data_IF_671465839761
#
_entry.id   IF_671465839761
#
_cell.length_a   1.000
_cell.length_b   1.000
_cell.length_c   1.000
_cell.angle_alpha   90.00
_cell.angle_beta   90.00
_cell.angle_gamma   90.00
#
_symmetry.space_group_name_H-M   'P 1'
#
loop_
_entity.id
_entity.type
_entity.pdbx_description
1 polymer ?
#
# COMPACT_ATOMS: atom_id res chain seq x y z
N UNK A 1 -15.42 -1.54 8.87
CA UNK A 1 -14.92 -0.57 9.05
C UNK A 1 -13.73 -0.61 9.80
N UNK A 2 -12.47 -0.25 9.23
CA UNK A 2 -11.07 0.03 10.21
C UNK A 2 -10.26 1.57 9.77
N UNK A 3 -9.19 1.58 10.67
CA UNK A 3 -8.14 2.51 10.50
C UNK A 3 -6.91 1.61 10.48
N UNK A 4 -5.90 1.58 9.56
CA UNK A 4 -4.45 0.82 9.50
C UNK A 4 -3.86 1.49 8.86
N UNK A 5 -2.93 2.20 10.32
CA UNK A 5 -1.46 3.10 9.79
C UNK A 5 -0.17 2.26 9.16
N UNK A 6 -0.07 3.02 8.80
CA UNK A 6 1.30 2.51 7.41
C UNK A 6 2.43 3.34 7.86
N UNK A 7 3.87 2.71 7.83
CA UNK A 7 4.86 3.10 7.54
C UNK A 7 6.00 2.63 6.89
N UNK A 8 6.66 2.74 5.89
CA UNK A 8 7.20 2.46 4.86
C UNK A 8 8.31 3.02 4.88
N UNK A 9 10.04 2.45 5.36
CA UNK A 9 10.98 3.26 4.52
C UNK A 9 12.20 2.68 3.96
N UNK A 10 12.64 3.03 2.87
CA UNK A 10 13.70 2.25 2.24
C UNK A 10 14.87 3.57 2.32
N UNK A 11 16.20 2.59 1.87
CA UNK A 11 17.32 3.58 1.81
C UNK A 11 18.31 2.27 0.80
N UNK A 12 18.51 3.12 -0.15
CA UNK A 12 19.00 2.50 -1.17
C UNK A 12 20.32 3.67 -2.00
N UNK A 13 21.57 3.21 -1.72
CA UNK A 13 22.90 4.07 -2.10
C UNK A 13 23.00 5.48 -2.11
N UNK A 14 22.28 5.75 -0.98
CA UNK A 14 22.26 6.87 -0.27
C UNK A 14 21.17 7.76 -0.63
N UNK A 15 20.20 7.39 -1.58
CA UNK A 15 18.54 7.96 -1.44
C UNK A 15 18.18 6.89 -0.34
N UNK A 16 16.76 8.10 0.50
CA UNK A 16 15.96 7.54 1.87
C UNK A 16 15.01 8.08 1.03
N UNK A 17 13.76 6.99 1.25
CA UNK A 17 12.28 7.52 1.10
C UNK A 17 11.77 7.22 2.26
N UNK A 18 10.65 7.71 2.67
CA UNK A 18 10.05 7.60 4.12
C UNK A 18 8.54 7.96 3.44
N UNK A 19 7.54 6.86 4.05
CA UNK A 19 6.22 7.09 3.51
C UNK A 19 5.73 6.62 4.49
N UNK A 20 4.64 8.18 5.23
CA UNK A 20 3.76 7.52 6.30
C UNK A 20 2.47 7.97 5.88
N UNK A 21 1.28 7.29 6.19
CA UNK A 21 -0.05 7.42 6.38
C UNK A 21 -0.62 6.25 6.89
N UNK A 22 -2.14 6.52 6.03
CA UNK A 22 -2.97 5.30 6.86
C UNK A 22 -4.08 5.19 6.17
N UNK A 23 -4.14 3.84 5.46
CA UNK A 23 -5.82 3.13 4.98
C UNK A 23 -6.96 3.42 5.77
N UNK A 24 -7.84 3.93 5.53
CA UNK A 24 -9.35 4.14 6.23
C UNK A 24 -10.03 2.65 4.99
N UNK A 25 -10.42 1.96 5.72
CA UNK A 25 -11.66 0.89 4.46
C UNK A 25 -12.29 0.10 5.02
N UNK A 26 -13.23 -0.49 4.43
CA UNK A 26 -13.99 -1.74 4.87
C UNK A 26 -13.99 -3.01 4.55
N UNK A 27 -13.87 -4.00 4.96
CA UNK A 27 -13.84 -5.36 4.97
C UNK A 27 -15.02 -5.62 4.79
N UNK A 28 -15.27 -6.64 3.84
CA UNK A 28 -16.92 -7.21 3.45
C UNK A 28 -16.63 -8.44 3.66
N UNK A 29 -18.02 -9.25 4.36
CA UNK A 29 -17.70 -10.63 4.93
C UNK A 29 -17.39 -11.82 3.11
N UNK A 30 -17.08 -12.94 4.01
CA UNK A 30 -16.16 -14.07 2.73
C UNK A 30 -17.41 -14.78 1.36
N UNK A 31 -18.46 -14.20 1.83
CA UNK A 31 -19.43 -14.10 0.24
C UNK A 31 -19.23 -13.42 -0.40
N UNK A 32 -18.78 -12.08 -0.31
CA UNK A 32 -18.19 -10.90 -1.75
C UNK A 32 -17.57 -11.23 -2.47
N UNK A 33 -17.39 -11.59 -3.78
CA UNK A 33 -15.61 -11.71 -4.79
C UNK A 33 -15.08 -10.53 -4.09
N UNK A 34 -15.24 -9.19 -3.78
CA UNK A 34 -14.84 -7.96 -3.20
C UNK A 34 -14.91 -7.96 -1.74
N UNK A 35 -13.28 -8.64 -1.56
CA UNK A 35 -13.16 -8.90 0.16
C UNK A 35 -12.58 -7.23 0.92
N UNK A 36 -12.31 -6.30 0.10
CA UNK A 36 -12.20 -5.21 1.00
C UNK A 36 -12.03 -3.54 -0.16
N UNK A 37 -12.30 -2.93 0.39
CA UNK A 37 -12.37 -1.33 -0.14
C UNK A 37 -11.91 -0.28 0.56
N UNK A 38 -10.74 0.30 0.21
CA UNK A 38 -10.10 1.39 1.10
C UNK A 38 -10.10 2.90 0.06
N UNK A 39 -9.90 3.65 1.11
CA UNK A 39 -9.00 5.14 1.04
C UNK A 39 -7.87 4.95 1.53
N UNK A 40 -6.61 5.66 1.03
CA UNK A 40 -5.50 6.04 2.18
C UNK A 40 -4.76 6.88 1.51
N UNK A 41 -4.58 7.70 2.57
CA UNK A 41 -3.14 9.28 2.26
C UNK A 41 -2.35 8.91 3.21
N UNK A 42 -0.64 9.26 2.75
CA UNK A 42 0.33 9.03 2.37
C UNK A 42 1.01 10.61 2.31
N UNK A 43 2.29 11.02 3.40
CA UNK A 43 3.21 11.45 3.21
C UNK A 43 4.50 11.31 3.13
N UNK A 44 5.20 11.28 1.74
CA UNK A 44 6.61 11.21 1.11
C UNK A 44 7.51 12.54 1.49
N UNK A 45 8.72 11.82 2.39
CA UNK A 45 9.40 12.27 2.50
C UNK A 45 11.00 11.41 2.44
N UNK A 46 11.87 12.12 3.16
CA UNK A 46 13.07 11.33 3.38
C UNK A 46 13.86 12.06 4.86
N UNK A 47 15.14 11.17 5.14
CA UNK A 47 15.85 11.68 6.37
C UNK A 47 16.95 12.59 6.00
N UNK A 48 17.00 13.50 6.24
CA UNK A 48 17.67 15.14 6.19
C UNK A 48 16.59 15.91 4.41
N UNK A 49 15.70 15.17 4.27
CA UNK A 49 14.79 16.18 3.15
C UNK A 49 13.70 16.83 3.81
N UNK A 50 13.21 17.91 3.01
CA UNK A 50 11.76 18.30 3.19
C UNK A 50 10.92 17.43 2.75
N UNK A 51 9.45 17.09 3.17
CA UNK A 51 8.26 16.65 2.85
C UNK A 51 8.01 17.43 1.40
N UNK A 52 8.23 15.86 0.28
CA UNK A 52 8.24 16.21 -1.41
C UNK A 52 6.65 16.47 -1.65
N UNK A 53 6.06 15.57 -0.98
CA UNK A 53 4.76 15.00 -1.50
C UNK A 53 3.42 14.29 -0.30
N UNK A 54 2.56 14.84 -1.19
CA UNK A 54 1.00 13.87 -0.46
C UNK A 54 0.98 13.43 -1.31
N UNK A 55 -0.06 12.00 -1.13
CA UNK A 55 -0.33 10.61 -1.78
C UNK A 55 -1.37 10.46 -1.28
N UNK A 56 -2.22 10.43 -2.40
CA UNK A 56 -3.96 10.25 -2.26
C UNK A 56 -4.16 8.92 -2.70
N UNK A 57 -4.96 7.77 -2.27
CA UNK A 57 -5.12 6.19 -2.82
C UNK A 57 -6.56 5.89 -2.85
N UNK A 58 -6.82 5.20 -3.61
CA UNK A 58 -8.19 4.68 -3.35
C UNK A 58 -7.86 3.39 -3.88
N UNK A 59 -8.32 2.32 -3.40
CA UNK A 59 -8.12 0.94 -3.94
C UNK A 59 -9.12 -0.52 -3.26
N UNK A 60 -8.75 -1.54 -4.19
CA UNK A 60 -10.17 -3.05 -3.76
C UNK A 60 -9.63 -4.29 -4.07
N UNK A 61 -9.79 -4.92 -3.01
CA UNK A 61 -9.46 -5.98 -3.09
C UNK A 61 -10.77 -7.13 -3.95
N UNK A 62 -10.31 -8.15 -4.56
CA UNK A 62 -11.09 -8.83 -5.70
C UNK A 62 -10.45 -10.32 -5.84
N UNK A 63 -10.58 -11.29 -5.01
CA UNK A 63 -9.81 -13.05 -5.50
C UNK A 63 -8.63 -12.65 -5.50
N UNK A 64 -8.19 -12.51 -5.06
CA UNK A 64 -6.67 -12.41 -4.71
C UNK A 64 -5.92 -11.32 -5.73
N UNK A 65 -6.44 -10.16 -6.02
CA UNK A 65 -6.33 -9.04 -6.87
C UNK A 65 -6.66 -7.92 -5.98
N UNK A 66 -5.26 -7.42 -5.64
CA UNK A 66 -5.47 -5.60 -5.29
C UNK A 66 -5.06 -4.78 -6.51
N UNK A 67 -6.45 -3.97 -6.59
CA UNK A 67 -6.05 -2.89 -7.60
C UNK A 67 -6.26 -1.19 -6.88
N UNK A 68 -5.68 -0.63 -7.10
CA UNK A 68 -5.25 0.74 -6.36
C UNK A 68 -4.92 1.82 -7.26
N UNK A 69 -5.22 3.00 -7.32
CA UNK A 69 -5.33 4.64 -8.05
C UNK A 69 -4.15 5.27 -7.38
N UNK A 70 -3.30 5.90 -7.78
CA UNK A 70 -2.67 6.74 -6.97
C UNK A 70 -2.55 7.53 -7.79
N UNK A 71 -2.99 9.17 -6.31
CA UNK A 71 -2.28 10.59 -6.89
C UNK A 71 -1.55 11.50 -6.26
N UNK A 72 -0.21 11.40 -6.60
CA UNK A 72 0.62 11.93 -6.04
C UNK A 72 0.90 13.65 -5.96
N UNK A 73 1.18 14.07 -5.40
CA UNK A 73 0.66 15.50 -5.27
C UNK A 73 1.97 16.35 -4.82
N UNK A 74 2.64 16.90 -5.39
CA UNK A 74 4.11 17.94 -5.13
C UNK A 74 3.52 19.13 -4.21
N UNK A 75 3.77 18.95 -2.99
CA UNK A 75 4.25 19.82 -2.04
C UNK A 75 5.45 20.71 -1.53
N UNK A 76 6.27 20.03 -2.44
CA UNK A 76 7.78 20.82 -2.26
C UNK A 76 7.77 22.17 -2.57
N UNK A 77 8.31 22.80 -1.73
CA UNK A 77 9.03 24.30 -1.93
C UNK A 77 9.87 25.15 -2.70
N UNK A 78 10.50 23.70 -3.59
CA UNK A 78 11.76 23.72 -4.66
C UNK A 78 10.91 23.81 -6.34
N UNK A 79 10.52 25.50 -6.46
CA UNK A 79 9.40 25.30 -7.65
C UNK A 79 10.35 26.27 -8.38
N UNK A 80 11.18 26.47 -9.08
CA UNK A 80 12.16 27.26 -9.83
C UNK A 80 11.24 27.28 -11.33
N UNK A 81 10.61 26.46 -12.38
CA UNK A 81 9.81 26.90 -13.21
C UNK A 81 8.39 26.09 -12.81
N UNK A 82 7.14 27.12 -13.57
CA UNK A 82 5.72 27.23 -13.00
C UNK A 82 5.36 25.60 -13.47
N UNK A 83 5.42 24.72 -13.26
CA UNK A 83 4.85 23.09 -13.73
C UNK A 83 5.02 22.24 -12.55
N UNK A 84 3.81 22.57 -11.73
CA UNK A 84 3.76 21.45 -11.09
C UNK A 84 3.79 19.87 -11.01
N UNK A 85 4.47 19.10 -10.61
CA UNK A 85 4.53 17.48 -11.01
C UNK A 85 3.83 17.00 -10.29
N UNK A 86 2.20 16.39 -11.34
CA UNK A 86 1.37 15.71 -10.43
C UNK A 86 1.65 14.08 -11.16
N UNK A 87 1.61 13.29 -10.70
CA UNK A 87 1.47 12.27 -11.41
C UNK A 87 0.28 10.95 -11.03
N UNK A 88 -0.05 10.73 -11.54
CA UNK A 88 -0.88 9.60 -11.69
C UNK A 88 -0.73 8.24 -12.12
N UNK A 89 -0.36 6.79 -10.72
CA UNK A 89 -0.40 5.80 -10.48
C UNK A 89 -1.15 4.49 -10.93
N UNK A 90 -1.20 3.45 -11.19
CA UNK A 90 -1.89 2.48 -11.30
C UNK A 90 -1.42 1.11 -10.79
N UNK A 91 -1.76 0.37 -9.77
CA UNK A 91 -0.89 -0.69 -8.87
C UNK A 91 -2.29 -1.69 -9.18
N UNK A 92 -1.48 -3.19 -10.00
CA UNK A 92 -2.22 -4.53 -9.95
C UNK A 92 -0.94 -5.24 -9.36
N UNK A 93 -2.05 -5.81 -8.02
CA UNK A 93 -0.51 -6.67 -7.04
C UNK A 93 -1.73 -8.16 -7.30
N UNK A 94 -1.11 -9.25 -7.44
CA UNK A 94 -1.68 -10.64 -7.30
C UNK A 94 -1.31 -10.95 -6.29
N UNK A 95 -1.97 -11.90 -5.09
CA UNK A 95 -1.79 -12.48 -3.83
C UNK A 95 -1.74 -13.66 -3.77
N UNK A 96 -0.70 -14.26 -4.37
CA UNK A 96 -0.79 -16.03 -3.78
C UNK A 96 -1.42 -16.66 -2.74
N UNK A 97 -2.79 -17.75 -3.03
CA UNK A 97 -2.56 -18.61 -1.66
C UNK A 97 -1.38 -18.59 -0.87
N UNK A 98 -1.80 -19.30 0.76
CA UNK A 98 -0.75 -19.65 1.17
C UNK A 98 -0.47 -20.84 1.19
N UNK A 99 0.48 -21.81 0.64
CA UNK A 99 0.87 -22.81 0.21
C UNK A 99 1.35 -23.77 1.20
N UNK A 100 1.58 -23.41 2.66
CA UNK A 100 1.79 -24.02 3.63
C UNK A 100 0.40 -24.52 4.37
N UNK A 101 0.03 -26.20 4.67
CA UNK A 101 -0.62 -26.79 5.12
C UNK A 101 -0.64 -26.27 6.83
N UNK A 102 -1.34 -25.54 6.83
CA UNK A 102 -1.76 -25.13 8.42
C UNK A 102 -2.06 -26.59 9.45
N UNK A 103 -2.56 -27.34 8.90
CA UNK A 103 -2.46 -28.73 9.74
C UNK A 103 -1.72 -29.98 9.05
N UNK A 104 -0.79 -30.60 9.57
CA UNK A 104 -0.12 -31.60 9.25
C UNK A 104 -0.20 -32.72 9.81
N UNK A 105 -0.88 -33.50 9.64
CA UNK A 105 -1.79 -34.83 10.26
C UNK A 105 -0.25 -36.11 10.20
N UNK A 106 0.27 -36.24 10.83
CA UNK A 106 1.48 -37.00 11.35
C UNK A 106 0.59 -38.63 11.59
N UNK A 107 1.15 -39.01 10.12
CA UNK A 107 0.25 -40.41 10.17
C UNK A 107 1.14 -41.04 11.69
N UNK A 108 0.12 -42.11 11.77
CA UNK A 108 0.51 -42.88 12.90
C UNK A 108 1.69 -44.07 12.22
N UNK A 109 2.63 -44.12 13.15
CA UNK A 109 3.36 -45.62 12.51
C UNK A 109 3.02 -46.20 13.47
N UNK A 110 2.19 -47.28 12.77
CA UNK A 110 2.04 -49.07 13.21
C UNK A 110 3.07 -49.57 13.17
N UNK A 111 3.75 -49.92 14.33
CA UNK A 111 4.58 -50.58 14.97
C UNK A 111 4.00 -51.68 15.72
#
# INVERSE_FOLDING_TARGET
IYLKPRIYYVWIKKASELLLGSHIGYEFNQKTKISDVYAAFYVRGGIERNTDAAIFAVGFDHNNWNFCFIYDYDISGLHVTTSRSNAFELSVIYIRPETFVKRKSVPCMIF
#
